data_IF_040958878537
#
_entry.id   IF_040958878537
#
_cell.length_a   1.000
_cell.length_b   1.000
_cell.length_c   1.000
_cell.angle_alpha   90.00
_cell.angle_beta   90.00
_cell.angle_gamma   90.00
#
_symmetry.space_group_name_H-M   'P 1'
#
loop_
_entity.id
_entity.type
_entity.pdbx_description
1 polymer ?
#
# COMPACT_ATOMS: atom_id res chain seq x y z
N UNK A 1 11.66 14.44 -20.12
CA UNK A 1 11.71 14.33 -18.69
C UNK A 1 13.56 14.39 -18.70
N UNK A 2 14.48 15.72 -18.17
CA UNK A 2 15.39 15.88 -18.65
C UNK A 2 15.88 15.23 -17.76
N UNK A 3 17.02 13.82 -17.69
CA UNK A 3 18.27 13.55 -17.18
C UNK A 3 18.75 14.38 -16.42
N UNK A 4 18.28 14.34 -14.81
CA UNK A 4 19.56 14.42 -13.88
C UNK A 4 18.65 15.16 -12.44
N UNK A 5 17.44 15.56 -12.26
CA UNK A 5 16.96 16.53 -11.53
C UNK A 5 16.54 16.24 -9.93
N UNK A 6 16.50 14.55 -10.15
CA UNK A 6 15.99 13.69 -8.36
C UNK A 6 16.98 12.97 -8.18
N UNK A 7 17.33 13.06 -6.92
CA UNK A 7 17.86 12.05 -6.56
C UNK A 7 17.48 10.41 -6.43
N UNK A 8 16.15 10.65 -5.99
CA UNK A 8 15.38 9.58 -5.97
C UNK A 8 13.99 9.94 -6.37
N UNK A 9 12.61 9.12 -7.52
CA UNK A 9 11.31 9.18 -7.03
C UNK A 9 11.03 8.20 -6.07
N UNK A 10 9.68 8.65 -5.23
CA UNK A 10 9.21 7.98 -4.24
C UNK A 10 7.81 7.97 -5.17
N UNK A 11 7.23 6.47 -5.77
CA UNK A 11 6.03 6.54 -5.99
C UNK A 11 5.05 5.72 -4.63
N UNK A 12 4.13 6.87 -4.80
CA UNK A 12 3.02 6.45 -4.06
C UNK A 12 1.85 5.17 -4.57
N UNK A 13 3.14 3.75 -4.64
CA UNK A 13 2.13 3.06 -4.58
C UNK A 13 1.13 2.18 -4.68
N UNK A 14 -0.08 3.13 -3.84
CA UNK A 14 -1.28 2.70 -2.67
C UNK A 14 -2.60 3.74 -2.48
N UNK A 15 -3.29 3.91 -1.86
CA UNK A 15 -4.68 4.44 -2.43
C UNK A 15 -5.06 4.10 -3.59
N UNK A 16 -5.12 3.21 -4.72
CA UNK A 16 -5.32 2.61 -5.59
C UNK A 16 -6.94 2.48 -5.94
N UNK A 17 -7.56 1.82 -4.63
CA UNK A 17 -9.09 1.82 -4.36
C UNK A 17 -9.63 2.95 -3.49
N UNK A 18 -10.58 3.73 -3.25
CA UNK A 18 -10.90 4.74 -2.01
C UNK A 18 -12.34 4.23 -2.50
N UNK A 19 -13.20 4.12 -1.39
CA UNK A 19 -14.92 4.46 -1.27
C UNK A 19 -15.16 5.86 -1.86
N UNK A 20 -15.83 5.89 -2.80
CA UNK A 20 -16.30 6.79 -3.45
C UNK A 20 -17.93 6.60 -4.00
N UNK A 21 -18.95 7.73 -3.35
CA UNK A 21 -19.82 7.14 -3.97
C UNK A 21 -20.28 7.04 -5.30
N UNK A 22 -19.82 7.94 -6.01
CA UNK A 22 -19.93 7.27 -7.59
C UNK A 22 -19.19 6.21 -8.28
N UNK A 23 -18.52 5.81 -7.40
CA UNK A 23 -17.08 4.24 -7.94
C UNK A 23 -17.42 3.30 -6.30
N UNK A 24 -18.78 2.73 -6.23
CA UNK A 24 -18.90 2.78 -4.78
C UNK A 24 -18.11 1.04 -4.49
N UNK A 25 -16.88 0.58 -5.08
CA UNK A 25 -16.77 -0.90 -5.17
C UNK A 25 -15.77 -0.74 -4.24
N UNK A 26 -15.94 -2.31 -3.00
CA UNK A 26 -14.66 -2.56 -2.85
C UNK A 26 -12.98 -2.65 -3.39
N UNK A 27 -12.23 -2.40 -3.50
CA UNK A 27 -11.08 -2.76 -3.85
C UNK A 27 -9.46 -2.55 -3.05
N UNK A 28 -8.60 -3.05 -3.89
CA UNK A 28 -7.38 -3.23 -2.70
C UNK A 28 -6.18 -1.88 -2.79
N UNK A 29 -5.42 -1.58 -1.48
CA UNK A 29 -5.33 0.05 -1.48
C UNK A 29 -3.93 -0.27 -2.62
N UNK A 30 -2.76 -1.56 -2.43
CA UNK A 30 -1.27 -1.35 -2.76
C UNK A 30 -1.68 -3.04 -3.60
N UNK A 31 -2.18 -3.44 -4.50
CA UNK A 31 -2.08 -4.84 -5.21
C UNK A 31 -1.09 -4.45 -6.44
N UNK A 32 -0.09 -5.74 -6.31
CA UNK A 32 1.58 -5.72 -6.92
C UNK A 32 1.24 -5.93 -8.23
N UNK A 33 -0.26 -6.51 -8.81
CA UNK A 33 -0.02 -7.41 -9.61
C UNK A 33 -1.81 -6.75 -10.61
N UNK A 34 -2.21 -6.78 -11.36
CA UNK A 34 -3.69 -6.66 -12.16
C UNK A 34 -4.05 -8.24 -11.71
N UNK A 35 -5.43 -8.45 -11.79
CA UNK A 35 -6.32 -9.55 -11.42
C UNK A 35 -6.55 -9.84 -13.52
N UNK A 36 -7.00 -11.34 -13.30
CA UNK A 36 -7.73 -11.37 -14.32
C UNK A 36 -8.87 -10.93 -15.35
N UNK A 37 -9.86 -10.33 -14.21
CA UNK A 37 -10.62 -9.47 -14.35
C UNK A 37 -10.62 -8.02 -14.63
N UNK A 38 -9.38 -7.73 -14.10
CA UNK A 38 -9.37 -6.00 -13.89
C UNK A 38 -8.76 -5.49 -15.36
N UNK A 39 -10.20 -4.86 -16.10
CA UNK A 39 -10.05 -3.95 -17.38
C UNK A 39 -10.02 -3.27 -17.33
N UNK A 40 -9.47 -2.42 -18.89
CA UNK A 40 -9.37 -1.16 -19.07
C UNK A 40 -8.34 0.04 -18.05
N UNK A 41 -9.09 0.85 -17.11
CA UNK A 41 -8.67 1.65 -16.11
C UNK A 41 -8.03 0.68 -15.10
N UNK A 42 -9.01 -0.30 -14.57
CA UNK A 42 -8.78 -0.79 -13.59
C UNK A 42 -7.50 -1.43 -13.36
N UNK A 43 -6.99 -1.95 -14.68
CA UNK A 43 -5.86 -2.73 -15.53
C UNK A 43 -4.57 -2.15 -14.78
N UNK A 44 -5.03 -0.70 -14.87
CA UNK A 44 -3.56 0.42 -14.60
C UNK A 44 -3.50 0.29 -12.94
N UNK A 45 -4.33 0.52 -11.98
CA UNK A 45 -4.59 0.24 -10.43
C UNK A 45 -3.44 -0.94 -9.96
N UNK A 46 -2.35 -0.98 -9.89
CA UNK A 46 -1.00 -1.13 -9.66
C UNK A 46 0.11 -1.49 -9.65
N UNK A 47 1.24 -1.97 -8.91
CA UNK A 47 2.06 -1.01 -8.42
C UNK A 47 3.13 -1.19 -9.67
N UNK A 48 2.52 -2.96 -10.30
CA UNK A 48 3.80 -3.22 -11.54
C UNK A 48 3.47 -2.30 -13.04
N UNK A 49 2.36 -1.98 -13.11
CA UNK A 49 1.76 -1.31 -14.09
C UNK A 49 2.69 0.41 -13.75
N UNK A 50 2.00 0.81 -12.57
CA UNK A 50 2.91 2.18 -12.49
C UNK A 50 4.60 2.11 -11.99
N UNK A 51 5.26 1.43 -11.88
CA UNK A 51 6.66 1.13 -11.95
C UNK A 51 6.93 1.23 -13.89
N UNK A 52 6.20 0.56 -14.67
CA UNK A 52 6.44 0.32 -15.70
C UNK A 52 6.09 1.30 -16.63
N UNK A 53 4.76 2.01 -16.46
CA UNK A 53 4.74 3.36 -17.21
C UNK A 53 5.70 4.46 -16.18
N UNK A 54 6.53 4.95 -15.18
CA UNK A 54 7.08 5.82 -15.02
C UNK A 54 8.61 5.46 -15.65
N UNK A 55 9.16 3.93 -16.03
CA UNK A 55 9.91 3.62 -16.33
C UNK A 55 9.99 3.77 -18.38
N UNK A 56 8.73 3.38 -18.88
CA UNK A 56 7.93 4.13 -20.21
C UNK A 56 8.11 5.08 -20.87
N UNK A 57 8.24 6.40 -19.49
CA UNK A 57 8.28 7.75 -19.59
C UNK A 57 9.90 8.22 -19.68
N UNK A 58 10.86 7.38 -18.51
CA UNK A 58 11.75 7.83 -19.25
C UNK A 58 12.79 7.81 -17.77
N UNK A 59 11.68 7.79 -16.78
CA UNK A 59 12.26 7.20 -15.19
C UNK A 59 13.44 6.70 -15.31
N UNK A 60 14.49 6.41 -15.12
CA UNK A 60 16.05 5.96 -14.79
C UNK A 60 15.21 4.71 -13.43
N UNK A 61 15.38 3.60 -13.42
CA UNK A 61 14.64 2.09 -12.62
C UNK A 61 15.17 2.24 -11.66
N UNK A 62 17.12 2.45 -11.40
CA UNK A 62 17.66 2.60 -10.14
C UNK A 62 17.20 3.81 -8.89
N UNK A 63 16.61 4.94 -9.72
CA UNK A 63 15.36 5.95 -9.22
C UNK A 63 14.32 6.16 -8.31
N UNK A 64 13.76 4.61 -8.78
CA UNK A 64 12.58 4.30 -8.49
C UNK A 64 12.58 4.02 -7.23
N UNK A 65 11.53 4.04 -6.08
CA UNK A 65 11.43 3.93 -4.96
C UNK A 65 9.73 3.40 -4.77
N UNK A 66 9.78 2.36 -4.39
CA UNK A 66 8.31 1.93 -4.53
C UNK A 66 7.75 2.22 -2.76
N UNK A 67 6.76 2.97 -2.64
CA UNK A 67 6.13 3.35 -1.51
C UNK A 67 5.12 1.96 -1.19
N UNK A 68 5.50 1.17 0.37
CA UNK A 68 4.72 0.05 0.59
C UNK A 68 3.25 0.85 1.73
N UNK A 69 2.06 0.80 1.96
CA UNK A 69 1.44 1.34 3.04
C UNK A 69 1.61 0.04 3.93
N UNK A 70 1.50 0.89 5.70
CA UNK A 70 1.21 0.19 6.68
C UNK A 70 0.35 0.68 7.41
N UNK A 71 -0.93 0.39 6.30
CA UNK A 71 -2.06 1.06 6.46
C UNK A 71 -3.04 0.58 5.74
N UNK A 72 -4.33 0.17 5.72
CA UNK A 72 -5.41 -0.30 5.07
C UNK A 72 -6.47 0.41 4.44
N UNK A 73 -7.16 0.62 3.60
CA UNK A 73 -8.28 0.94 3.25
C UNK A 73 -9.93 0.48 3.45
N UNK A 74 -10.80 1.28 3.82
CA UNK A 74 -12.28 0.11 4.55
C UNK A 74 -13.18 0.56 3.58
N UNK A 75 -14.02 -0.10 3.89
CA UNK A 75 -15.38 -0.05 3.41
C UNK A 75 -16.85 -0.64 4.45
N UNK A 76 -17.59 0.14 4.10
CA UNK A 76 -18.81 -0.51 4.68
C UNK A 76 -19.45 -1.21 3.36
N UNK A 77 -19.48 -2.26 3.29
CA UNK A 77 -20.60 -3.31 2.21
C UNK A 77 -21.85 -3.04 2.61
N UNK A 78 -22.71 -2.79 1.01
CA UNK A 78 -24.08 -3.02 1.15
C UNK A 78 -25.14 -4.37 1.73
N UNK A 79 -24.40 -5.26 1.97
CA UNK A 79 -24.45 -6.63 2.23
C UNK A 79 -23.43 -7.48 2.76
N UNK A 80 -23.71 -7.84 3.62
CA UNK A 80 -22.40 -8.54 4.50
C UNK A 80 -21.86 -10.28 3.35
N UNK A 81 -22.86 -10.66 2.65
CA UNK A 81 -22.67 -11.82 1.76
C UNK A 81 -21.81 -11.55 0.80
N UNK A 82 -21.61 -9.91 0.63
CA UNK A 82 -21.12 -9.80 -0.40
C UNK A 82 -19.48 -8.68 -0.16
N UNK A 83 -18.87 -9.71 0.33
CA UNK A 83 -17.34 -10.13 0.68
C UNK A 83 -16.38 -10.10 -0.24
N UNK A 84 -17.12 -10.46 -1.14
CA UNK A 84 -15.38 -10.77 -2.39
C UNK A 84 -14.94 -9.28 -2.75
N UNK A 85 -13.92 -9.09 -3.85
CA UNK A 85 -13.44 -8.05 -4.26
C UNK A 85 -14.22 -7.10 -5.29
N UNK A 86 -14.16 -5.89 -5.15
CA UNK A 86 -15.33 -5.10 -5.71
C UNK A 86 -16.58 -5.16 -5.65
N UNK A 87 -17.32 -5.45 -4.38
CA UNK A 87 -17.84 -5.53 -4.17
C UNK A 87 -18.59 -4.24 -3.84
N UNK A 88 -20.29 -4.52 -3.94
CA UNK A 88 -21.07 -2.65 -3.80
C UNK A 88 -20.71 -2.77 -2.05
N UNK A 89 -20.33 -1.39 -1.76
CA UNK A 89 -20.01 -0.86 -0.57
C UNK A 89 -21.11 0.54 -0.51
N UNK A 90 -21.64 0.81 0.64
CA UNK A 90 -22.63 2.49 0.86
C UNK A 90 -21.93 3.40 1.88
N UNK A 91 -20.48 2.71 2.27
CA UNK A 91 -19.58 4.00 3.16
C UNK A 91 -18.37 3.43 2.99
N UNK A 92 -17.87 4.60 3.31
CA UNK A 92 -16.24 4.25 4.07
C UNK A 92 -16.51 3.20 5.21
N UNK A 93 -15.43 2.44 5.34
CA UNK A 93 -15.86 1.03 6.40
C UNK A 93 -15.04 2.09 8.00
N UNK A 94 -14.82 0.65 8.56
CA UNK A 94 -14.12 1.21 10.05
C UNK A 94 -13.24 2.42 10.10
N UNK A 95 -13.20 3.18 11.18
CA UNK A 95 -12.26 4.19 11.15
C UNK A 95 -12.10 5.07 9.99
N UNK A 96 -13.41 5.84 9.22
CA UNK A 96 -13.54 6.71 8.48
C UNK A 96 -12.91 5.74 7.53
N UNK A 97 -12.64 4.92 6.80
CA UNK A 97 -11.98 4.41 5.42
C UNK A 97 -10.64 3.97 6.13
N UNK A 98 -10.29 4.09 6.88
CA UNK A 98 -8.67 3.86 6.97
C UNK A 98 -8.12 3.26 8.44
N UNK A 99 -6.97 1.84 8.80
CA UNK A 99 -6.69 1.35 9.59
C UNK A 99 -5.53 1.50 9.51
N UNK A 100 -4.35 1.92 10.37
CA UNK A 100 -3.32 1.41 10.73
C UNK A 100 -2.77 -0.47 10.31
N UNK A 101 -1.98 -1.05 10.42
CA UNK A 101 -1.30 -2.27 10.70
C UNK A 101 -2.18 -2.60 11.91
N UNK A 102 -1.94 -2.32 12.83
CA UNK A 102 -1.82 -2.70 14.16
C UNK A 102 -3.98 -2.59 14.50
N UNK A 103 -4.46 -1.64 13.85
CA UNK A 103 -5.95 -1.61 13.89
C UNK A 103 -6.49 -3.00 12.84
N UNK A 104 -5.98 -3.38 11.79
CA UNK A 104 -6.15 -4.31 11.26
C UNK A 104 -6.05 -5.91 11.88
N UNK A 105 -4.96 -5.62 12.65
CA UNK A 105 -5.08 -7.19 13.09
C UNK A 105 -5.91 -7.27 14.09
N UNK A 106 -6.04 -5.94 15.07
CA UNK A 106 -6.76 -6.03 15.61
C UNK A 106 -8.50 -6.75 15.30
N UNK A 107 -8.66 -6.44 14.00
CA UNK A 107 -9.71 -6.34 13.58
C UNK A 107 -9.77 -8.18 13.09
N UNK A 108 -8.45 -8.49 13.11
CA UNK A 108 -8.30 -10.76 12.73
C UNK A 108 -8.61 -11.16 14.44
N UNK A 109 -8.83 -10.42 15.37
CA UNK A 109 -8.32 -10.98 16.43
C UNK A 109 -10.22 -10.54 17.09
N UNK A 110 -10.83 -10.31 16.50
CA UNK A 110 -12.15 -10.10 16.40
C UNK A 110 -12.86 -11.54 15.63
N UNK A 111 -11.93 -12.06 14.77
CA UNK A 111 -13.19 -13.18 14.14
C UNK A 111 -12.93 -12.32 12.66
N UNK A 112 -12.13 -11.95 12.49
CA UNK A 112 -12.58 -11.56 10.63
C UNK A 112 -12.17 -12.26 9.97
N UNK A 113 -12.76 -12.56 8.75
CA UNK A 113 -12.07 -13.60 7.78
C UNK A 113 -10.96 -13.02 7.47
N UNK A 114 -9.78 -13.95 6.75
CA UNK A 114 -8.83 -13.33 6.05
C UNK A 114 -8.68 -14.25 4.73
N UNK A 115 -8.37 -13.50 3.37
CA UNK A 115 -8.62 -14.10 1.97
C UNK A 115 -7.03 -13.02 1.85
N UNK A 116 -6.32 -13.90 1.61
CA UNK A 116 -4.87 -13.81 0.31
C UNK A 116 -5.57 -13.77 -1.24
N UNK A 117 -5.41 -12.66 -1.94
CA UNK A 117 -5.77 -12.55 -3.24
C UNK A 117 -4.43 -13.07 -3.78
N UNK A 118 -3.88 -14.51 -4.70
CA UNK A 118 -3.04 -14.81 -4.93
C UNK A 118 -2.73 -14.13 -6.55
N UNK A 119 -3.65 -12.69 -7.25
CA UNK A 119 -3.66 -12.81 -8.47
C UNK A 119 -2.68 -11.21 -8.13
N UNK A 120 -3.09 -10.45 -7.09
CA UNK A 120 -2.91 -9.34 -6.76
C UNK A 120 -1.65 -9.09 -5.85
N UNK A 121 -1.66 -10.40 -5.06
CA UNK A 121 -0.79 -10.26 -3.80
C UNK A 121 -0.83 -9.41 -2.54
N UNK A 122 -2.03 -9.74 -2.15
CA UNK A 122 -2.20 -8.30 -1.39
C UNK A 122 -3.87 -9.23 -0.51
N UNK A 123 -3.47 -8.83 0.80
CA UNK A 123 -4.79 -9.59 1.76
C UNK A 123 -6.06 -8.65 1.64
N UNK A 124 -7.19 -9.26 1.77
CA UNK A 124 -8.00 -8.54 2.20
C UNK A 124 -8.84 -9.07 3.44
N UNK A 125 -9.64 -8.47 4.77
CA UNK A 125 -10.02 -9.23 5.84
C UNK A 125 -12.01 -8.70 5.50
N UNK A 126 -12.89 -9.29 5.96
CA UNK A 126 -13.78 -8.76 6.22
C UNK A 126 -14.67 -9.56 7.68
N UNK A 127 -15.49 -8.76 8.15
CA UNK A 127 -16.27 -9.39 9.34
C UNK A 127 -17.93 -8.72 8.97
N UNK A 128 -18.94 -8.98 9.47
CA UNK A 128 -20.48 -8.50 9.09
C UNK A 128 -20.26 -8.00 7.82
N UNK A 129 -20.15 -6.14 7.73
CA UNK A 129 -20.19 -5.28 6.53
C UNK A 129 -19.26 -4.40 6.47
N UNK A 130 -18.31 -4.83 7.84
CA UNK A 130 -17.07 -4.31 7.28
C UNK A 130 -15.81 -4.89 6.45
N UNK A 131 -15.22 -4.25 5.57
CA UNK A 131 -14.13 -4.78 4.57
C UNK A 131 -12.78 -3.87 4.44
N UNK A 132 -11.43 -4.52 4.50
CA UNK A 132 -10.26 -4.31 4.56
C UNK A 132 -9.23 -4.91 4.06
N UNK A 133 -8.74 -3.96 3.08
CA UNK A 133 -8.07 -4.31 2.41
C UNK A 133 -6.06 -3.17 2.81
N UNK A 134 -5.30 -4.30 3.45
CA UNK A 134 -4.15 -3.84 3.80
C UNK A 134 -3.06 -5.23 3.36
N UNK A 135 -1.78 -4.17 4.05
CA UNK A 135 -0.76 -5.51 3.92
C UNK A 135 -0.35 -6.24 5.19
N UNK A 136 0.36 -7.60 4.86
CA UNK A 136 0.52 -8.62 5.33
C UNK A 136 1.85 -9.26 4.91
N UNK A 137 2.68 -9.52 6.21
CA UNK A 137 3.83 -10.33 5.66
C UNK A 137 4.24 -10.81 4.64
N UNK A 138 3.25 -11.71 3.86
CA UNK A 138 3.18 -12.13 2.56
C UNK A 138 3.57 -11.25 1.32
N UNK A 139 1.85 -10.31 1.41
CA UNK A 139 2.33 -9.63 0.53
C UNK A 139 3.55 -8.37 0.66
N UNK A 140 4.34 -7.88 1.75
CA UNK A 140 5.21 -6.67 1.94
C UNK A 140 6.21 -8.19 1.34
N UNK A 141 6.34 -9.39 1.59
CA UNK A 141 7.62 -10.56 1.14
C UNK A 141 7.76 -10.51 -0.49
N UNK A 142 6.47 -10.19 -1.08
CA UNK A 142 6.16 -10.46 -2.79
C UNK A 142 6.68 -9.12 -3.14
N UNK A 143 6.34 -8.62 -2.18
CA UNK A 143 6.37 -6.94 -2.76
C UNK A 143 8.15 -6.32 -2.66
N UNK A 144 8.60 -7.07 -1.86
CA UNK A 144 10.25 -7.24 -1.39
C UNK A 144 11.49 -6.84 -2.76
N UNK A 145 11.43 -7.92 -3.52
CA UNK A 145 11.92 -7.73 -4.84
C UNK A 145 11.99 -6.18 -5.63
N UNK A 146 11.11 -5.48 -5.32
CA UNK A 146 10.76 -3.98 -5.45
C UNK A 146 12.05 -3.49 -4.65
N UNK A 147 13.03 -2.80 -5.37
CA UNK A 147 13.51 -1.38 -4.34
C UNK A 147 12.62 -0.42 -3.06
N UNK A 148 12.09 -1.33 -2.09
CA UNK A 148 11.30 -0.75 -1.09
C UNK A 148 12.65 0.25 -0.38
N UNK A 149 12.43 1.23 -0.15
CA UNK A 149 12.83 1.90 0.74
C UNK A 149 11.74 1.90 1.77
N UNK A 150 12.65 1.65 3.02
CA UNK A 150 11.51 1.97 4.39
C UNK A 150 10.76 3.08 4.20
N UNK A 151 9.71 3.25 5.34
CA UNK A 151 8.76 4.24 5.43
C UNK A 151 9.36 5.30 5.95
N UNK A 152 8.86 6.44 5.62
CA UNK A 152 9.63 8.04 5.97
C UNK A 152 9.65 7.94 7.34
N UNK A 153 8.76 7.03 8.70
CA UNK A 153 8.88 7.06 10.17
C UNK A 153 10.44 6.21 10.36
N UNK A 154 10.93 5.69 9.42
CA UNK A 154 11.79 4.54 9.37
C UNK A 154 13.08 5.27 9.09
N UNK A 155 13.22 5.98 8.17
CA UNK A 155 14.49 7.21 7.50
C UNK A 155 14.54 8.38 8.68
N UNK A 156 13.61 8.54 9.47
CA UNK A 156 13.51 9.74 10.56
C UNK A 156 14.34 9.09 11.94
N UNK A 157 14.25 7.39 12.20
CA UNK A 157 14.73 6.83 13.16
C UNK A 157 16.52 6.60 12.81
N UNK A 158 16.48 6.82 11.06
CA UNK A 158 18.27 6.33 10.85
C UNK A 158 18.91 7.65 10.48
N UNK A 159 18.35 8.87 10.51
CA UNK A 159 18.86 9.90 11.08
C UNK A 159 19.28 10.45 11.81
N UNK A 160 18.41 10.22 13.19
CA UNK A 160 19.01 10.07 14.52
C UNK A 160 20.32 9.75 14.79
N UNK A 161 20.38 8.09 14.64
CA UNK A 161 21.85 7.51 14.83
C UNK A 161 23.05 8.39 14.03
N UNK A 162 22.54 8.66 12.71
CA UNK A 162 23.70 9.02 12.10
C UNK A 162 24.04 10.01 13.09
N UNK A 163 22.93 11.33 13.09
CA UNK A 163 23.89 12.49 13.95
C UNK A 163 24.12 12.02 14.98
N UNK A 164 24.19 11.20 16.06
CA UNK A 164 24.88 11.03 17.30
C UNK A 164 26.52 10.50 16.99
N UNK A 165 26.81 10.13 15.91
CA UNK A 165 28.01 9.51 15.54
C UNK A 165 28.84 10.61 15.34
N UNK A 166 28.20 11.51 14.17
CA UNK A 166 29.09 12.73 14.01
C UNK A 166 29.55 13.50 14.88
N UNK A 167 28.03 14.26 16.14
CA UNK A 167 28.47 14.69 17.52
C UNK A 167 29.21 14.29 18.52
N UNK A 168 29.71 12.44 18.50
CA UNK A 168 30.73 11.89 19.33
C UNK A 168 32.57 11.90 18.77
N UNK A 169 32.16 12.34 17.09
CA UNK A 169 33.34 12.49 16.45
C UNK A 169 34.11 13.91 16.63
N UNK A 170 33.01 15.07 17.15
CA UNK A 170 33.78 15.89 16.56
C UNK A 170 34.04 16.54 18.69
N UNK A 171 33.58 15.49 19.17
CA UNK A 171 34.36 15.82 20.98
C UNK A 171 34.94 14.60 21.38
N UNK A 172 35.38 14.27 20.74
CA UNK A 172 36.69 13.30 20.44
C UNK A 172 38.28 14.31 19.85
N UNK A 173 37.92 15.00 19.00
CA UNK A 173 38.74 16.08 17.85
C UNK A 173 39.59 17.19 19.10
N UNK A 174 38.57 17.54 20.03
CA UNK A 174 38.89 18.96 20.85
C UNK A 174 38.91 18.45 22.56
#
# INVERSE_FOLDING_TARGET
MSKGEVDFLSLMCYDYHLYKSYLPFTGFNSPLHKGDHDISFFATLNIEWTVNYWVAKGAPKHKLVVGIPTYGRTWKLLLSAWNQPYALAVNHGMLSGYVSYPEALNFLKQGAVSVFDDQRSVPYSYLGRDWVSYEDRNSIYEKGWIKVLPSISEICSHSNSIGIENLKKYEEAN
#
